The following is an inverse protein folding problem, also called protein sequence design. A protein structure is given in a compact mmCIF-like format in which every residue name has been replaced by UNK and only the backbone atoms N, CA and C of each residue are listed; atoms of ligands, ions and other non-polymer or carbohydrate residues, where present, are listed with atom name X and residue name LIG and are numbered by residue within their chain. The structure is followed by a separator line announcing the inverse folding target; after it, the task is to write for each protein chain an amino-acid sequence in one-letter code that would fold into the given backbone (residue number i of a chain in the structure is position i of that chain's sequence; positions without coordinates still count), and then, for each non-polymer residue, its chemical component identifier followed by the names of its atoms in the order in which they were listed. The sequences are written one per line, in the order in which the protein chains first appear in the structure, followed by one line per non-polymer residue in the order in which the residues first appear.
data_IF_543513282587
#
_entry.id   IF_543513282587
#
_cell.length_a   1.000
_cell.length_b   1.000
_cell.length_c   1.000
_cell.angle_alpha   90.00
_cell.angle_beta   90.00
_cell.angle_gamma   90.00
#
_symmetry.space_group_name_H-M   'P 1'
#
loop_
_entity.id
_entity.type
_entity.pdbx_description
1 polymer ?
#
# COMPACT_ATOMS: atom_id res chain seq x y z
N UNK A 1 -20.05 -15.26 24.98
CA UNK A 1 -20.70 -13.94 24.26
C UNK A 1 -19.61 -13.21 24.42
N UNK A 2 -18.47 -13.21 23.31
CA UNK A 2 -17.35 -11.39 23.52
C UNK A 2 -18.56 -10.27 22.91
N UNK A 3 -18.30 -9.60 23.97
CA UNK A 3 -18.75 -8.26 24.45
C UNK A 3 -18.29 -6.82 23.40
N UNK A 4 -17.31 -7.17 22.42
CA UNK A 4 -16.98 -5.99 21.42
C UNK A 4 -16.11 -6.58 20.91
N UNK A 5 -15.95 -6.38 19.51
CA UNK A 5 -14.89 -6.30 18.84
C UNK A 5 -13.95 -5.53 18.99
N UNK A 6 -12.47 -5.43 19.44
CA UNK A 6 -11.51 -4.60 20.24
C UNK A 6 -11.39 -3.66 18.59
N UNK A 7 -11.52 -2.27 19.00
CA UNK A 7 -11.75 -1.37 17.48
C UNK A 7 -9.70 -0.91 17.55
N UNK A 8 -9.78 -0.67 16.67
CA UNK A 8 -8.47 -0.41 16.22
C UNK A 8 -8.31 0.68 14.95
N UNK A 9 -9.10 1.79 15.49
CA UNK A 9 -9.42 2.98 14.57
C UNK A 9 -7.89 2.88 13.77
N UNK A 10 -6.66 3.26 13.87
CA UNK A 10 -5.68 3.47 13.34
C UNK A 10 -4.73 2.75 13.76
N UNK A 11 -3.72 1.83 12.94
CA UNK A 11 -2.34 1.51 12.86
C UNK A 11 -1.45 2.31 12.43
N UNK A 12 -0.45 2.72 13.16
CA UNK A 12 0.34 3.20 12.76
C UNK A 12 1.83 2.57 12.55
N UNK A 13 2.86 2.28 11.71
CA UNK A 13 3.59 1.51 11.88
C UNK A 13 5.08 2.11 11.17
N UNK A 14 6.21 1.98 11.57
CA UNK A 14 7.68 2.40 11.19
C UNK A 14 8.28 1.21 11.28
N UNK A 15 9.40 1.22 10.59
CA UNK A 15 10.63 0.45 10.39
C UNK A 15 11.50 0.85 11.55
N UNK A 16 12.81 0.20 12.01
CA UNK A 16 13.26 1.03 13.14
C UNK A 16 14.08 2.10 12.10
N UNK A 17 14.46 3.04 12.83
CA UNK A 17 15.53 4.26 12.58
C UNK A 17 16.92 3.60 12.13
N UNK A 18 17.30 3.31 10.79
CA UNK A 18 18.73 3.12 10.55
C UNK A 18 19.20 4.49 10.54
N UNK A 19 20.15 4.50 10.96
CA UNK A 19 21.40 5.83 11.00
C UNK A 19 22.55 5.23 9.41
N UNK A 20 22.24 5.81 8.26
CA UNK A 20 23.21 5.11 6.75
C UNK A 20 24.83 6.14 6.93
N UNK A 21 25.61 5.46 6.84
CA UNK A 21 26.82 5.94 6.93
C UNK A 21 27.89 4.83 5.63
N UNK A 22 27.43 3.87 5.55
CA UNK A 22 27.78 2.62 4.68
C UNK A 22 27.09 2.24 3.63
N UNK A 23 27.54 1.79 2.74
CA UNK A 23 26.54 0.87 1.88
C UNK A 23 26.09 -0.11 2.19
N UNK A 24 26.80 -0.72 3.55
CA UNK A 24 26.42 -2.21 3.70
C UNK A 24 25.62 -1.84 4.71
N UNK A 25 25.36 -0.91 5.86
CA UNK A 25 24.13 -0.29 6.51
C UNK A 25 22.95 0.26 5.55
N UNK A 26 23.35 0.96 4.09
CA UNK A 26 21.65 1.18 3.65
C UNK A 26 21.28 0.18 2.94
N UNK A 27 22.51 -1.25 2.61
CA UNK A 27 21.49 -2.75 2.23
C UNK A 27 21.25 -3.34 3.29
N UNK A 28 21.33 -2.99 4.47
CA UNK A 28 20.76 -3.90 5.45
C UNK A 28 19.48 -3.25 5.76
N UNK A 29 19.69 -1.69 5.59
CA UNK A 29 18.13 -1.25 5.84
C UNK A 29 17.02 -1.17 4.73
N UNK A 30 17.69 -1.63 3.37
CA UNK A 30 16.84 -2.22 2.51
C UNK A 30 16.06 -3.44 3.05
N UNK A 31 16.99 -4.50 3.13
CA UNK A 31 16.62 -5.60 3.77
C UNK A 31 15.47 -5.69 4.99
N UNK A 32 16.05 -5.31 5.89
CA UNK A 32 14.57 -5.01 7.05
C UNK A 32 13.32 -4.47 6.37
N UNK A 33 13.43 -2.89 5.59
CA UNK A 33 12.16 -2.49 4.94
C UNK A 33 11.67 -3.80 3.86
N UNK A 34 12.32 -4.43 3.45
CA UNK A 34 11.48 -5.51 2.51
C UNK A 34 10.50 -6.54 3.58
N UNK A 35 11.86 -6.93 4.59
CA UNK A 35 11.05 -7.93 5.46
C UNK A 35 10.02 -6.99 6.11
N UNK A 36 9.98 -6.18 6.47
CA UNK A 36 9.06 -5.16 7.01
C UNK A 36 7.65 -5.14 6.49
N UNK A 37 7.95 -5.05 5.20
CA UNK A 37 6.87 -4.66 3.90
C UNK A 37 5.75 -6.15 3.75
N UNK A 38 6.93 -7.75 3.55
CA UNK A 38 6.35 -8.55 3.63
C UNK A 38 5.49 -9.41 5.04
N UNK A 39 6.27 -8.68 6.46
CA UNK A 39 5.44 -9.24 7.54
C UNK A 39 3.74 -8.24 7.50
N UNK A 40 4.11 -6.88 7.39
CA UNK A 40 2.90 -6.11 7.04
C UNK A 40 1.34 -7.20 5.84
N UNK A 41 2.61 -7.11 5.17
CA UNK A 41 1.47 -8.02 3.97
C UNK A 41 0.46 -9.48 5.01
N UNK A 42 1.61 -10.07 5.42
CA UNK A 42 1.05 -11.40 6.32
C UNK A 42 -0.19 -10.67 7.34
N UNK A 43 0.10 -9.62 7.96
CA UNK A 43 -1.07 -9.28 8.60
C UNK A 43 -2.17 -8.83 8.42
N UNK A 44 -2.06 -8.06 6.79
CA UNK A 44 -2.84 -7.51 6.34
C UNK A 44 -3.61 -8.67 5.22
N UNK A 45 -3.91 -9.52 5.31
CA UNK A 45 -4.44 -10.65 4.61
C UNK A 45 -5.44 -11.49 5.76
N UNK A 46 -6.81 -11.09 4.90
CA UNK A 46 -8.17 -11.53 5.44
C UNK A 46 -8.01 -12.82 5.57
N UNK A 47 -7.92 -13.78 6.66
CA UNK A 47 -8.24 -15.35 6.65
C UNK A 47 -9.65 -15.84 5.36
N UNK A 48 -9.35 -16.41 4.32
CA UNK A 48 -10.66 -16.73 4.07
C UNK A 48 -11.61 -17.23 4.84
N UNK A 49 -12.47 -16.83 3.98
CA UNK A 49 -14.36 -17.38 4.56
C UNK A 49 -14.46 -18.77 4.64
N UNK A 50 -13.93 -19.33 5.33
CA UNK A 50 -13.99 -20.66 5.74
C UNK A 50 -14.98 -20.87 6.54
N UNK A 51 -16.03 -21.43 6.86
CA UNK A 51 -17.51 -21.57 7.70
C UNK A 51 -17.12 -21.41 9.00
N UNK A 52 -16.36 -21.37 9.52
CA UNK A 52 -15.62 -21.89 11.02
C UNK A 52 -14.77 -20.38 11.16
N UNK A 53 -14.30 -19.39 10.52
CA UNK A 53 -13.01 -18.22 11.56
C UNK A 53 -14.11 -17.50 12.04
N UNK A 54 -14.41 -17.80 13.55
CA UNK A 54 -14.99 -16.53 14.45
C UNK A 54 -13.92 -16.16 14.89
N UNK A 55 -12.91 -15.41 13.61
CA UNK A 55 -11.98 -14.48 13.93
C UNK A 55 -12.23 -13.35 13.93
N UNK A 56 -12.68 -12.37 14.75
CA UNK A 56 -13.30 -11.20 14.77
C UNK A 56 -12.12 -10.37 14.63
N UNK A 57 -12.03 -9.76 13.07
CA UNK A 57 -10.86 -9.12 12.67
C UNK A 57 -11.11 -7.38 13.28
N UNK A 58 -10.27 -7.08 13.78
CA UNK A 58 -9.92 -5.53 14.33
C UNK A 58 -10.74 -4.44 13.20
N UNK A 59 -11.73 -3.97 13.57
CA UNK A 59 -12.16 -2.75 12.92
C UNK A 59 -10.73 -1.67 12.57
N UNK A 60 -10.31 -1.69 10.99
CA UNK A 60 -9.44 -0.66 10.81
C UNK A 60 -9.83 0.27 10.28
N UNK A 61 -9.06 1.54 10.10
CA UNK A 61 -9.73 2.18 9.40
C UNK A 61 -8.73 3.20 8.30
N UNK A 62 -7.37 3.31 9.33
CA UNK A 62 -6.62 4.33 8.88
C UNK A 62 -5.32 2.87 9.01
N UNK A 63 -4.69 2.80 8.00
CA UNK A 63 -2.71 2.52 8.10
C UNK A 63 -2.58 3.39 7.90
N UNK A 64 -1.38 3.85 8.49
CA UNK A 64 0.03 4.45 8.29
C UNK A 64 1.41 3.82 8.66
N UNK A 65 1.64 3.95 7.63
CA UNK A 65 3.33 3.35 7.09
C UNK A 65 3.76 4.22 6.85
N UNK A 66 4.66 4.11 7.78
CA UNK A 66 5.87 5.61 8.02
C UNK A 66 7.42 5.18 7.49
N UNK A 67 8.32 6.28 6.55
CA UNK A 67 10.07 6.02 6.89
C UNK A 67 10.01 4.56 5.66
N UNK A 68 9.22 4.19 5.32
CA UNK A 68 9.50 2.80 4.36
C UNK A 68 10.16 3.62 2.74
N UNK A 69 11.15 3.29 2.76
CA UNK A 69 12.16 3.48 1.17
C UNK A 69 11.78 3.23 -0.18
N UNK A 70 11.54 4.66 -0.88
CA UNK A 70 10.70 4.28 -2.14
C UNK A 70 11.28 3.28 -3.18
N UNK A 71 12.51 3.02 -2.77
CA UNK A 71 12.78 1.81 -4.00
C UNK A 71 12.27 0.46 -3.92
N UNK A 72 11.35 0.12 -2.05
CA UNK A 72 11.06 -1.10 -1.27
C UNK A 72 8.64 -0.60 -1.45
N UNK A 73 8.85 0.70 -2.26
CA UNK A 73 7.75 0.45 -2.62
C UNK A 73 7.50 0.52 -4.28
N UNK A 74 8.46 1.18 -4.56
CA UNK A 74 8.44 0.62 -5.90
C UNK A 74 8.05 -0.86 -6.44
N UNK A 75 9.25 -1.63 -5.75
CA UNK A 75 9.14 -3.38 -6.24
C UNK A 75 7.75 -3.78 -5.37
N UNK A 76 7.69 -3.64 -4.26
CA UNK A 76 6.39 -4.11 -3.18
C UNK A 76 4.62 -3.62 -3.48
N UNK A 77 4.50 -2.51 -4.11
CA UNK A 77 3.39 -2.03 -4.16
C UNK A 77 2.46 -2.99 -4.57
N UNK A 78 2.36 -3.57 -5.90
CA UNK A 78 1.97 -4.86 -6.52
C UNK A 78 0.77 -5.31 -5.40
N UNK A 79 1.92 -6.03 -4.76
CA UNK A 79 1.67 -7.04 -3.54
C UNK A 79 0.46 -6.29 -2.53
N UNK A 80 1.03 -5.15 -1.75
CA UNK A 80 0.29 -4.36 -1.04
C UNK A 80 -1.18 -3.76 -1.58
N UNK A 81 -1.33 -3.21 -2.46
CA UNK A 81 -2.22 -2.80 -3.19
C UNK A 81 -3.41 -3.76 -3.50
N UNK A 82 -2.68 -5.00 -3.21
CA UNK A 82 -3.40 -6.49 -3.71
C UNK A 82 -4.06 -6.97 -2.07
N UNK A 83 -3.44 -6.92 -1.32
CA UNK A 83 -3.91 -7.08 0.43
C UNK A 83 -4.41 -5.93 0.53
N UNK A 84 -4.63 -4.82 0.53
CA UNK A 84 -5.15 -3.81 0.90
C UNK A 84 -6.45 -3.67 0.02
N UNK A 85 -6.59 -4.16 -1.02
CA UNK A 85 -8.03 -3.91 -1.63
C UNK A 85 -9.04 -5.24 -1.21
N UNK A 86 -8.34 -6.18 -0.75
CA UNK A 86 -9.28 -7.25 0.47
C UNK A 86 -9.87 -6.74 1.39
N UNK A 87 -9.38 -5.52 1.94
CA UNK A 87 -9.45 -4.64 2.94
C UNK A 87 -10.70 -4.09 2.97
N UNK A 88 -10.61 -3.12 1.33
CA UNK A 88 -11.01 -2.44 0.61
C UNK A 88 -12.39 -2.66 0.06
N UNK A 89 -13.28 -3.00 0.69
CA UNK A 89 -14.87 -3.77 -0.15
C UNK A 89 -15.62 -4.25 1.41
N UNK A 90 -17.07 -4.22 1.03
CA UNK A 90 -18.26 -3.32 0.97
C UNK A 90 -19.17 -3.38 2.09
N UNK A 91 -18.33 -3.84 3.32
CA UNK A 91 -19.38 -4.08 4.57
C UNK A 91 -19.33 -2.91 5.60
N UNK A 92 -20.26 -2.31 5.88
CA UNK A 92 -19.56 -0.89 6.66
C UNK A 92 -20.11 -1.89 7.89
N UNK A 93 -20.35 -2.85 8.34
CA UNK A 93 -20.66 -3.65 9.54
C UNK A 93 -19.35 -4.31 9.80
N UNK A 94 -18.21 -4.25 8.47
CA UNK A 94 -17.14 -4.95 9.18
C UNK A 94 -15.85 -4.36 8.53
N UNK A 95 -14.74 -4.24 9.32
CA UNK A 95 -13.89 -3.85 8.78
C UNK A 95 -12.87 -3.59 7.88
N UNK A 96 -13.78 -2.09 7.40
CA UNK A 96 -12.99 -1.20 6.41
C UNK A 96 -12.18 -0.71 6.03
N UNK A 97 -10.72 -0.53 5.91
CA UNK A 97 -9.97 0.26 5.62
C UNK A 97 -10.57 1.26 4.28
N UNK A 98 -10.48 2.54 5.43
CA UNK A 98 -10.74 3.80 4.90
C UNK A 98 -9.75 4.49 4.54
N UNK A 99 -8.61 4.97 5.06
CA UNK A 99 -7.44 5.60 4.63
C UNK A 99 -6.01 4.61 4.84
N UNK A 100 -5.62 5.34 3.79
CA UNK A 100 -3.95 4.76 3.59
C UNK A 100 -3.02 6.04 3.77
N UNK A 101 -2.11 6.04 4.77
CA UNK A 101 -1.07 7.35 4.93
C UNK A 101 0.21 6.09 4.37
N UNK A 102 0.96 6.77 3.54
CA UNK A 102 2.07 6.63 3.41
C UNK A 102 3.25 7.90 3.33
N UNK A 103 4.41 7.56 4.42
CA UNK A 103 5.81 8.53 4.37
C UNK A 103 6.96 8.14 3.74
N UNK A 104 7.56 8.45 2.65
CA UNK A 104 8.40 8.78 1.98
C UNK A 104 9.40 9.60 2.02
N UNK A 105 11.02 9.46 2.35
CA UNK A 105 11.89 10.66 1.81
C UNK A 105 11.44 11.18 0.55
N UNK A 106 11.43 12.95 0.75
CA UNK A 106 11.65 13.61 -0.12
C UNK A 106 12.84 13.20 -1.16
N UNK A 107 13.20 12.48 -2.25
CA UNK A 107 13.60 12.68 -3.16
C UNK A 107 12.57 12.34 -4.65
N UNK A 108 13.24 13.14 -5.91
CA UNK A 108 12.67 13.11 -7.08
C UNK A 108 11.85 11.78 -7.23
N UNK A 109 12.19 10.56 -7.38
CA UNK A 109 11.61 9.95 -7.51
C UNK A 109 10.12 9.44 -6.55
N UNK A 110 10.73 9.60 -5.37
CA UNK A 110 9.10 10.15 -4.17
C UNK A 110 8.32 11.03 -4.42
N UNK A 111 8.55 12.14 -5.78
CA UNK A 111 7.82 12.90 -5.62
C UNK A 111 7.04 12.10 -7.18
N UNK A 112 7.44 11.50 -7.62
CA UNK A 112 7.16 10.48 -8.87
C UNK A 112 6.04 9.48 -8.37
N UNK A 113 6.48 8.72 -7.62
CA UNK A 113 5.71 8.32 -6.37
C UNK A 113 4.22 8.76 -6.17
N UNK A 114 4.56 9.67 -5.48
CA UNK A 114 3.45 10.49 -4.62
C UNK A 114 2.37 10.87 -6.07
N UNK A 115 2.69 11.21 -7.43
CA UNK A 115 2.05 12.08 -8.30
C UNK A 115 1.07 10.74 -8.85
N UNK A 116 2.36 9.43 -8.68
CA UNK A 116 1.41 8.37 -9.34
C UNK A 116 0.33 7.51 -8.23
N UNK A 117 0.78 8.02 -7.19
CA UNK A 117 -0.51 7.51 -6.44
C UNK A 117 -1.51 8.36 -6.10
N UNK A 118 -1.40 9.42 -5.94
CA UNK A 118 -2.51 10.85 -6.54
C UNK A 118 -3.51 10.06 -7.61
N UNK A 119 -3.13 9.66 -8.46
CA UNK A 119 -3.73 9.44 -9.73
C UNK A 119 -4.18 8.19 -9.11
N UNK A 120 -3.66 7.49 -9.09
CA UNK A 120 -4.34 6.33 -8.66
C UNK A 120 -5.53 6.13 -7.40
N UNK A 121 -5.40 7.04 -6.65
CA UNK A 121 -6.30 7.64 -5.60
C UNK A 121 -7.38 7.94 -6.34
N UNK A 122 -7.21 9.22 -7.03
CA UNK A 122 -8.35 9.80 -7.55
C UNK A 122 -9.39 8.67 -8.64
N UNK A 123 -8.17 8.04 -9.50
CA UNK A 123 -9.34 7.07 -9.93
C UNK A 123 -9.79 5.99 -9.38
N UNK A 124 -9.74 5.48 -8.38
CA UNK A 124 -10.35 4.60 -7.49
C UNK A 124 -11.39 5.02 -6.51
N UNK A 125 -10.80 6.46 -6.46
CA UNK A 125 -11.97 6.69 -5.18
C UNK A 125 -11.33 6.44 -3.44
N UNK A 126 -10.32 5.95 -3.61
CA UNK A 126 -10.00 5.20 -2.51
C UNK A 126 -8.63 6.39 -1.45
N UNK A 127 -9.23 6.55 -0.70
CA UNK A 127 -8.54 7.87 0.29
C UNK A 127 -6.92 7.00 0.58
N UNK A 128 -6.09 7.28 -0.10
CA UNK A 128 -4.57 6.97 -0.41
C UNK A 128 -3.91 8.50 -0.38
N UNK A 129 -2.90 8.83 0.74
CA UNK A 129 -2.21 10.19 0.64
C UNK A 129 -0.83 9.57 0.91
N UNK A 130 0.52 10.04 0.23
CA UNK A 130 1.56 10.40 0.32
C UNK A 130 2.44 11.34 1.05
N UNK A 131 2.70 11.21 2.28
CA UNK A 131 3.69 12.58 2.16
C UNK A 131 4.86 12.20 2.13
N UNK A 132 5.55 13.41 2.16
CA UNK A 132 6.82 13.26 1.71
C UNK A 132 7.68 14.71 2.77
N UNK A 133 8.49 13.84 3.34
CA UNK A 133 9.14 14.26 4.58
C UNK A 133 10.54 14.53 4.25
N UNK A 134 11.21 15.66 4.96
CA UNK A 134 12.26 15.88 4.64
C UNK A 134 12.94 15.34 4.89
N UNK A 135 14.18 13.86 5.20
CA UNK A 135 14.84 13.14 5.76
C UNK A 135 16.19 13.77 6.19
N UNK A 136 16.61 13.43 7.20
CA UNK A 136 18.22 14.06 7.82
C UNK A 136 19.36 13.32 6.92
N UNK A 137 19.11 12.52 5.95
CA UNK A 137 20.18 11.87 5.33
C UNK A 137 20.98 12.45 4.36
N UNK A 138 22.35 12.81 4.65
CA UNK A 138 22.96 13.44 3.67
C UNK A 138 23.64 12.27 2.80
N UNK A 139 23.06 10.96 3.11
CA UNK A 139 23.49 10.37 1.71
C UNK A 139 22.97 9.83 0.19
N UNK A 140 23.16 11.02 -0.42
CA UNK A 140 23.15 10.75 -1.69
C UNK A 140 23.63 9.46 -2.55
N UNK A 141 22.98 8.74 -2.52
CA UNK A 141 23.20 7.46 -3.30
C UNK A 141 22.87 7.88 -5.05
N UNK A 142 23.66 8.07 -6.12
CA UNK A 142 23.70 7.77 -7.27
C UNK A 142 22.96 6.27 -7.59
N UNK A 143 22.00 6.26 -7.34
CA UNK A 143 21.00 5.71 -8.01
C UNK A 143 20.90 5.44 -9.48
N UNK A 144 22.04 4.86 -10.41
CA UNK A 144 22.29 4.82 -11.56
C UNK A 144 20.81 4.45 -12.39
N UNK A 145 20.56 5.43 -13.28
CA UNK A 145 19.00 5.16 -14.43
C UNK A 145 18.93 3.33 -15.06
N UNK A 146 18.62 3.10 -14.40
CA UNK A 146 17.69 2.03 -14.78
C UNK A 146 16.17 2.26 -14.66
N UNK A 147 16.41 2.61 -16.37
CA UNK A 147 14.90 2.53 -16.81
C UNK A 147 13.56 2.91 -16.25
N UNK A 148 12.94 4.60 -15.72
CA UNK A 148 11.92 4.26 -14.91
C UNK A 148 10.41 4.23 -15.17
N UNK A 149 10.27 3.40 -16.73
CA UNK A 149 9.14 2.99 -17.22
C UNK A 149 8.48 1.36 -17.08
N UNK A 150 9.63 0.64 -16.90
CA UNK A 150 9.06 -0.96 -17.09
C UNK A 150 8.18 -1.51 -15.67
N UNK A 151 8.43 -0.87 -14.47
CA UNK A 151 8.11 -1.90 -13.35
C UNK A 151 6.99 -1.22 -12.24
N UNK A 152 6.37 -0.30 -12.78
CA UNK A 152 5.18 0.21 -12.03
C UNK A 152 4.02 0.24 -12.54
N UNK A 153 3.48 -1.26 -13.27
CA UNK A 153 2.72 -1.43 -13.91
C UNK A 153 1.43 -1.54 -13.40
N UNK A 154 0.55 -0.32 -13.20
CA UNK A 154 -0.76 -0.25 -12.51
C UNK A 154 -1.54 -0.97 -13.42
N UNK A 155 -1.92 -2.27 -13.26
CA UNK A 155 -2.31 -3.31 -14.03
C UNK A 155 -3.97 -2.94 -14.85
N UNK A 156 -3.44 -2.42 -16.24
CA UNK A 156 -4.60 -1.42 -16.60
C UNK A 156 -5.91 -2.32 -17.34
N UNK A 157 -6.13 -3.70 -16.71
CA UNK A 157 -6.59 -4.55 -16.67
C UNK A 157 -8.40 -3.94 -16.36
N UNK A 158 -7.98 -3.06 -15.22
CA UNK A 158 -9.72 -2.80 -15.12
C UNK A 158 -10.62 -1.48 -15.91
N UNK A 159 -9.95 -1.23 -17.29
CA UNK A 159 -10.49 -0.36 -18.25
C UNK A 159 -11.11 -1.94 -19.18
N UNK A 160 -10.75 -2.42 -19.08
CA UNK A 160 -10.95 -3.83 -19.90
C UNK A 160 -12.42 -4.85 -18.72
N UNK A 161 -12.62 -4.63 -17.89
CA UNK A 161 -13.47 -4.85 -16.79
C UNK A 161 -14.90 -4.20 -17.11
N UNK A 162 -14.55 -2.59 -17.23
CA UNK A 162 -15.30 -1.59 -17.33
C UNK A 162 -15.92 -1.69 -18.44
N UNK A 163 -15.20 -2.33 -19.65
CA UNK A 163 -15.54 -1.53 -21.38
C UNK A 163 -16.56 -3.18 -21.14
N UNK A 164 -16.00 -4.48 -20.35
CA UNK A 164 -17.11 -5.75 -20.87
C UNK A 164 -18.44 -5.28 -20.10
N UNK A 165 -18.58 -4.76 -18.79
CA UNK A 165 -19.72 -4.26 -18.61
C UNK A 165 -20.63 -3.92 -19.11
N UNK A 166 -20.36 -2.84 -20.00
CA UNK A 166 -20.73 -1.73 -20.48
C UNK A 166 -21.26 -2.39 -21.97
N UNK A 167 -20.82 -3.40 -22.66
CA UNK A 167 -20.52 -4.00 -23.81
C UNK A 167 -21.84 -5.26 -23.51
N UNK A 168 -22.04 -5.60 -22.47
CA UNK A 168 -22.83 -6.88 -21.29
C UNK A 168 -24.38 -6.05 -21.36
N UNK A 169 -24.24 -5.13 -21.25
CA UNK A 169 -25.51 -3.97 -20.52
C UNK A 169 -26.41 -3.86 -22.23
N UNK A 170 -25.38 -3.68 -22.87
CA UNK A 170 -25.93 -3.09 -24.70
C UNK A 170 -26.35 -4.42 -25.14
N UNK A 171 -26.25 -5.36 -24.95
CA UNK A 171 -26.63 -6.81 -25.54
C UNK A 171 -27.89 -7.31 -24.87
N UNK A 172 -28.67 -6.50 -23.88
CA UNK A 172 -29.76 -6.94 -23.49
C UNK A 172 -31.12 -5.80 -23.75
N UNK A 173 -30.50 -4.92 -24.36
CA UNK A 173 -31.61 -3.80 -24.88
C UNK A 173 -32.13 -3.94 -26.08
N UNK A 174 -31.62 -5.23 -26.75
CA UNK A 174 -32.59 -4.86 -28.36
C UNK A 174 -33.02 -6.48 -28.34
#
# INVERSE_FOLDING_TARGET
MFKSTPKLHTLRISPPELYIKTEDEYNEMQYWHHEFVGRLLRCLRIPPKSGHSGLLLPMLDTLEILQVDNSVWRQRWKSVRSALRARWRDNPSASGLRRVLITVVDTSKARRFQSRMQRYATKTGKLIQVQLYRGTSDYEVDESETSDNEEFEFDNSLQTEQLKWALRDRKRSC
#
